data_IF_903825945747
#
_entry.id   IF_903825945747
#
_cell.length_a   1.000
_cell.length_b   1.000
_cell.length_c   1.000
_cell.angle_alpha   90.00
_cell.angle_beta   90.00
_cell.angle_gamma   90.00
#
_symmetry.space_group_name_H-M   'P 1'
#
loop_
_entity.id
_entity.type
_entity.pdbx_description
1 polymer ?
#
# COMPACT_ATOMS: atom_id res chain seq x y z
N UNK A 1 11.86 3.67 5.07
CA UNK A 1 12.44 5.02 5.09
C UNK A 1 11.03 5.49 4.50
N UNK A 2 10.21 6.90 4.77
CA UNK A 2 8.97 7.90 4.09
C UNK A 2 9.96 8.89 3.26
N UNK A 3 9.28 9.00 2.08
CA UNK A 3 10.10 9.40 0.64
C UNK A 3 10.33 11.21 1.13
N UNK A 4 11.15 11.87 0.92
CA UNK A 4 11.80 13.36 1.59
C UNK A 4 10.14 14.17 1.10
N UNK A 5 9.26 13.92 -0.22
CA UNK A 5 8.29 14.46 -0.84
C UNK A 5 6.94 14.34 0.27
N UNK A 6 6.78 13.35 1.07
CA UNK A 6 5.68 12.97 2.01
C UNK A 6 5.96 13.49 3.53
N UNK A 7 7.69 13.59 3.82
CA UNK A 7 7.76 13.66 5.15
C UNK A 7 6.86 15.15 5.60
N UNK A 8 6.62 16.22 4.84
CA UNK A 8 5.62 17.29 5.07
C UNK A 8 4.05 17.51 5.05
N UNK A 9 3.62 16.18 4.86
CA UNK A 9 2.28 15.96 4.64
C UNK A 9 1.39 15.86 6.55
N UNK A 10 0.46 16.28 6.34
CA UNK A 10 -0.69 15.92 7.46
C UNK A 10 -1.89 16.50 7.23
N UNK A 11 -2.92 15.64 7.69
CA UNK A 11 -4.24 16.09 7.54
C UNK A 11 -5.23 17.64 7.39
N UNK A 12 -4.20 18.44 8.38
CA UNK A 12 -4.82 19.84 8.11
C UNK A 12 -3.92 20.94 7.32
N UNK A 13 -3.25 20.36 6.36
CA UNK A 13 -2.94 21.52 5.10
C UNK A 13 -3.17 20.65 3.78
N UNK A 14 -3.21 20.91 2.53
CA UNK A 14 -2.98 20.76 1.40
C UNK A 14 -1.80 19.53 0.98
N UNK A 15 -1.77 18.76 0.42
CA UNK A 15 -3.05 18.23 -0.78
C UNK A 15 -4.31 17.55 0.45
N UNK A 16 -3.88 16.95 1.26
CA UNK A 16 -4.80 16.28 2.11
C UNK A 16 -6.23 17.03 2.60
N UNK A 17 -6.45 18.22 2.99
CA UNK A 17 -7.32 19.19 2.86
C UNK A 17 -8.50 19.38 1.37
N UNK A 18 -7.69 18.65 0.75
CA UNK A 18 -8.49 18.90 -0.90
C UNK A 18 -8.80 17.55 -1.53
N UNK A 19 -8.23 16.75 -0.80
CA UNK A 19 -8.81 14.84 -0.77
C UNK A 19 -10.27 14.91 -0.11
N UNK A 20 -11.32 14.23 -1.12
CA UNK A 20 -12.68 13.45 -0.77
C UNK A 20 -12.90 13.47 1.15
N UNK A 21 -13.45 14.12 1.81
CA UNK A 21 -13.36 14.14 2.85
C UNK A 21 -14.23 12.76 3.68
N UNK A 22 -14.71 12.36 3.21
CA UNK A 22 -15.34 11.16 4.12
C UNK A 22 -14.01 9.75 3.82
N UNK A 23 -13.09 10.08 3.11
CA UNK A 23 -12.43 9.22 2.91
C UNK A 23 -10.67 9.47 3.61
N UNK A 24 -10.64 11.12 3.82
CA UNK A 24 -9.99 11.87 5.05
C UNK A 24 -10.37 11.07 6.43
N UNK A 25 -11.38 11.33 6.48
CA UNK A 25 -12.42 10.70 7.62
C UNK A 25 -11.86 9.29 8.21
N UNK A 26 -12.35 8.36 7.33
CA UNK A 26 -11.81 6.87 7.11
C UNK A 26 -10.15 6.73 7.79
N UNK A 27 -9.05 7.46 7.07
CA UNK A 27 -8.31 7.15 7.44
C UNK A 27 -7.39 8.02 8.47
N UNK A 28 -8.14 9.20 9.19
CA UNK A 28 -8.21 9.65 10.30
C UNK A 28 -8.66 8.41 11.34
N UNK A 29 -9.72 7.85 11.28
CA UNK A 29 -10.08 6.93 11.93
C UNK A 29 -9.39 5.79 12.31
N UNK A 30 -8.62 5.29 11.16
CA UNK A 30 -7.86 4.19 11.04
C UNK A 30 -6.52 4.66 11.67
N UNK A 31 -5.89 5.64 11.97
CA UNK A 31 -4.72 6.40 12.41
C UNK A 31 -5.10 6.65 14.20
N UNK A 32 -6.05 6.94 14.47
CA UNK A 32 -6.25 7.30 15.91
C UNK A 32 -6.21 5.76 16.43
N UNK A 33 -6.44 4.54 15.59
CA UNK A 33 -7.06 3.58 16.04
C UNK A 33 -5.67 2.47 15.84
N UNK A 34 -4.11 3.13 15.31
CA UNK A 34 -3.48 2.52 14.13
C UNK A 34 -2.64 0.96 15.01
N UNK A 35 -2.65 0.93 16.68
CA UNK A 35 -2.17 0.11 17.34
C UNK A 35 -3.19 -1.48 17.26
N UNK A 36 -4.57 -0.91 17.43
CA UNK A 36 -5.25 -1.81 17.29
C UNK A 36 -5.57 -2.27 16.15
N UNK A 37 -5.88 -1.38 15.12
CA UNK A 37 -5.55 -1.87 13.84
C UNK A 37 -4.98 -3.05 13.00
N UNK A 38 -3.32 -2.68 13.14
CA UNK A 38 -2.11 -3.29 12.99
C UNK A 38 -2.23 -4.62 13.81
N UNK A 39 -2.56 -4.81 15.05
CA UNK A 39 -2.34 -5.71 15.77
C UNK A 39 -3.69 -6.74 15.71
N UNK A 40 -4.77 -6.67 15.05
CA UNK A 40 -5.63 -7.02 14.29
C UNK A 40 -5.61 -7.28 13.36
N UNK A 41 -4.59 -6.84 12.12
CA UNK A 41 -4.11 -7.17 10.82
C UNK A 41 -4.97 -6.65 9.39
N UNK A 42 -5.63 -5.28 10.07
CA UNK A 42 -6.46 -4.71 9.42
C UNK A 42 -6.03 -3.68 8.63
N UNK A 43 -6.15 -3.68 7.07
CA UNK A 43 -5.24 -2.67 6.32
C UNK A 43 -6.19 -1.59 5.80
N UNK A 44 -5.80 -1.41 4.83
CA UNK A 44 -6.18 -0.19 3.61
C UNK A 44 -6.42 -0.64 2.14
N UNK A 45 -7.40 -0.56 1.55
CA UNK A 45 -7.03 -0.77 -0.02
C UNK A 45 -7.33 0.93 -0.77
N UNK A 46 -6.66 1.92 -0.83
CA UNK A 46 -7.07 2.87 -1.67
C UNK A 46 -7.13 2.65 -3.30
N UNK A 47 -8.50 2.92 -3.47
CA UNK A 47 -8.26 2.85 -5.11
C UNK A 47 -8.89 4.03 -5.96
N UNK A 48 -8.73 4.67 -7.21
CA UNK A 48 -9.81 5.46 -7.83
C UNK A 48 -8.65 5.70 -8.67
N UNK A 49 -8.67 7.23 -9.24
CA UNK A 49 -8.68 7.79 -10.69
C UNK A 49 -7.02 8.32 -10.18
N UNK A 50 -5.62 8.46 -11.18
CA UNK A 50 -4.25 9.17 -10.96
C UNK A 50 -4.54 10.57 -10.02
N UNK A 51 -3.84 10.80 -9.37
CA UNK A 51 -3.51 11.99 -8.69
C UNK A 51 -5.16 12.44 -8.01
N UNK A 52 -5.66 11.31 -7.53
CA UNK A 52 -6.17 12.07 -5.76
C UNK A 52 -6.06 11.60 -4.33
N UNK A 53 -4.52 11.59 -4.41
CA UNK A 53 -4.33 11.68 -2.99
C UNK A 53 -3.96 9.93 -2.34
N UNK A 54 -4.09 9.09 -3.32
CA UNK A 54 -4.09 7.76 -2.76
C UNK A 54 -2.58 7.28 -1.92
N UNK A 55 -1.61 7.61 -2.67
CA UNK A 55 -0.22 7.61 -2.40
C UNK A 55 0.12 8.73 -0.85
N UNK A 56 -0.67 9.86 -1.09
CA UNK A 56 -0.65 10.45 -0.26
C UNK A 56 -0.98 9.54 1.29
N UNK A 57 -1.96 9.61 1.34
CA UNK A 57 -3.06 8.79 2.37
C UNK A 57 -2.26 7.82 2.83
N UNK A 58 -1.68 7.09 1.77
CA UNK A 58 -0.97 5.74 2.43
C UNK A 58 0.52 6.23 3.14
N UNK A 59 1.13 6.98 2.57
CA UNK A 59 2.52 7.59 3.27
C UNK A 59 2.14 7.86 4.83
N UNK A 60 0.65 8.69 4.68
CA UNK A 60 0.26 9.05 6.22
C UNK A 60 0.06 8.41 6.98
N UNK A 61 -0.53 7.11 6.55
CA UNK A 61 -0.89 6.18 7.21
C UNK A 61 0.34 5.33 8.20
N UNK A 62 1.28 5.19 6.84
CA UNK A 62 2.54 4.86 7.27
C UNK A 62 3.18 5.36 7.93
N UNK A 63 3.41 6.62 8.19
CA UNK A 63 4.60 7.30 9.01
C UNK A 63 3.90 7.45 10.35
N UNK A 64 2.23 7.33 10.52
CA UNK A 64 1.70 7.65 12.26
C UNK A 64 2.09 6.24 13.33
N UNK A 65 1.98 4.94 11.60
CA UNK A 65 2.60 3.47 12.14
C UNK A 65 3.71 4.00 12.74
N UNK A 66 5.04 4.40 12.00
CA UNK A 66 6.26 4.38 12.54
C UNK A 66 6.28 5.59 13.43
N UNK A 67 5.39 6.56 13.46
CA UNK A 67 5.37 7.60 15.24
C UNK A 67 4.98 6.97 16.14
N UNK A 68 3.99 5.21 15.58
CA UNK A 68 3.72 4.56 17.01
C UNK A 68 4.97 3.72 17.36
N UNK A 69 6.17 3.63 16.95
CA UNK A 69 6.83 2.55 17.08
C UNK A 69 7.03 1.32 16.22
N UNK A 70 6.13 1.49 15.31
CA UNK A 70 5.99 0.18 14.64
C UNK A 70 6.44 -0.31 13.33
N UNK A 71 6.84 -0.86 13.10
CA UNK A 71 7.94 -1.47 11.87
C UNK A 71 7.03 -1.76 10.41
N UNK A 72 7.70 -0.45 9.43
CA UNK A 72 7.14 -0.39 8.24
C UNK A 72 8.10 -0.73 6.94
N UNK A 73 7.69 -1.13 5.82
CA UNK A 73 7.99 -1.15 4.54
C UNK A 73 7.30 -0.79 3.65
N UNK A 74 7.73 -0.21 2.91
CA UNK A 74 7.31 0.97 2.10
C UNK A 74 7.79 0.50 0.53
N UNK A 75 6.97 0.43 -0.42
CA UNK A 75 7.42 0.08 -1.93
C UNK A 75 6.92 0.40 -2.39
N UNK A 76 6.82 0.89 -4.56
CA UNK A 76 6.00 0.55 -5.24
C UNK A 76 6.10 -0.30 -5.79
N UNK A 77 5.43 -1.22 -6.30
CA UNK A 77 4.97 -2.58 -7.26
C UNK A 77 6.77 -2.65 -8.27
N UNK A 78 6.96 -1.91 -8.59
CA UNK A 78 7.85 -1.83 -9.84
C UNK A 78 9.03 -2.08 -8.73
N UNK A 79 9.04 -1.48 -7.34
CA UNK A 79 10.72 -0.94 -7.36
C UNK A 79 10.75 -2.90 -6.25
N UNK A 80 9.18 -2.90 -5.86
CA UNK A 80 9.43 -4.53 -5.16
C UNK A 80 9.77 -5.22 -5.74
N UNK A 81 9.33 -5.85 -7.11
CA UNK A 81 9.79 -6.16 -7.88
C UNK A 81 11.14 -6.68 -8.54
N UNK A 82 11.63 -5.49 -8.70
CA UNK A 82 13.01 -5.51 -8.91
C UNK A 82 14.28 -5.62 -7.93
N UNK A 83 13.80 -5.32 -6.71
CA UNK A 83 14.65 -6.16 -5.98
C UNK A 83 14.21 -7.65 -5.19
N UNK A 84 13.25 -8.08 -6.37
CA UNK A 84 13.39 -9.58 -5.61
C UNK A 84 13.65 -10.26 -6.87
N UNK A 85 13.69 -9.43 -7.84
CA UNK A 85 14.38 -10.29 -9.24
C UNK A 85 16.14 -10.20 -8.79
N UNK A 86 16.65 -9.32 -8.07
CA UNK A 86 18.09 -9.00 -7.59
C UNK A 86 18.53 -9.97 -6.48
N UNK A 87 17.78 -10.45 -5.90
CA UNK A 87 17.87 -11.33 -4.85
C UNK A 87 17.78 -13.06 -5.59
N UNK A 88 17.26 -13.51 -6.76
CA UNK A 88 17.86 -14.27 -7.64
C UNK A 88 19.06 -14.40 -8.28
N UNK A 89 19.57 -13.35 -8.78
CA UNK A 89 20.33 -12.69 -9.40
C UNK A 89 22.02 -12.75 -8.15
N UNK A 90 21.74 -12.64 -6.70
CA UNK A 90 22.90 -12.35 -5.58
C UNK A 90 23.21 -14.27 -5.44
N UNK A 91 24.40 -14.37 -5.61
CA UNK A 91 24.74 -15.68 -5.03
C UNK A 91 24.92 -16.08 -3.44
N UNK A 92 24.52 -15.07 -2.79
CA UNK A 92 24.58 -15.20 -1.65
C UNK A 92 23.16 -16.82 -1.12
N UNK A 93 23.56 -17.59 -0.78
CA UNK A 93 22.27 -17.98 -0.17
C UNK A 93 21.26 -17.13 0.99
N UNK A 94 20.23 -17.63 0.56
CA UNK A 94 18.87 -17.17 1.19
C UNK A 94 18.83 -15.42 1.55
N UNK A 95 19.30 -15.07 0.05
CA UNK A 95 18.61 -13.35 -0.29
C UNK A 95 17.11 -13.20 -0.11
N UNK A 96 16.52 -13.91 -0.82
CA UNK A 96 14.87 -14.08 -1.44
C UNK A 96 14.62 -14.46 0.31
N UNK A 97 15.06 -14.78 0.87
CA UNK A 97 14.18 -15.76 2.27
C UNK A 97 14.13 -14.31 2.73
N UNK A 98 15.70 -13.72 3.24
CA UNK A 98 15.77 -12.84 4.14
C UNK A 98 15.13 -11.75 3.67
N UNK A 99 14.43 -11.32 2.24
CA UNK A 99 13.27 -10.36 1.89
C UNK A 99 12.34 -10.86 1.64
N UNK A 100 11.65 -11.81 2.05
CA UNK A 100 10.28 -12.22 2.16
C UNK A 100 10.14 -12.24 3.67
N UNK A 101 10.76 -12.88 4.67
CA UNK A 101 10.95 -12.54 5.89
C UNK A 101 10.50 -11.48 6.43
N UNK A 102 11.36 -10.08 5.93
CA UNK A 102 11.12 -8.95 6.08
C UNK A 102 10.10 -8.69 5.76
N UNK A 103 9.62 -8.68 4.81
CA UNK A 103 8.18 -8.32 4.12
C UNK A 103 6.92 -8.80 4.49
N UNK A 104 7.07 -10.03 5.65
CA UNK A 104 6.21 -10.43 6.15
C UNK A 104 5.86 -10.40 7.91
N UNK A 105 7.22 -9.78 8.56
CA UNK A 105 7.46 -9.82 9.65
C UNK A 105 7.10 -8.28 9.94
N UNK A 106 6.81 -7.36 9.16
CA UNK A 106 6.24 -5.85 9.42
C UNK A 106 5.59 -5.65 9.61
N UNK A 107 5.02 -5.18 10.57
CA UNK A 107 3.80 -4.57 11.51
C UNK A 107 3.01 -3.85 9.92
N UNK A 108 3.58 -3.60 9.08
CA UNK A 108 2.92 -2.65 8.24
C UNK A 108 3.58 -2.82 6.81
N UNK A 109 3.00 -3.38 5.75
CA UNK A 109 4.00 -3.46 4.50
C UNK A 109 2.90 -2.37 3.36
N UNK A 110 3.56 -1.24 3.08
CA UNK A 110 2.51 -0.44 1.82
C UNK A 110 3.23 -1.37 0.35
N UNK A 111 2.13 -1.25 -0.24
CA UNK A 111 2.45 -1.62 -1.75
C UNK A 111 1.44 0.11 -2.50
N UNK A 112 2.47 0.37 -3.03
CA UNK A 112 2.07 1.23 -3.98
C UNK A 112 1.75 1.33 -5.22
N UNK A 113 1.10 1.60 -6.26
CA UNK A 113 0.75 1.37 -7.72
C UNK A 113 0.29 0.04 -8.11
N UNK A 114 -0.32 -0.60 -7.29
CA UNK A 114 -0.77 -2.07 -7.58
C UNK A 114 -1.33 -2.38 -8.59
N UNK A 115 -1.30 -3.07 -10.01
CA UNK A 115 -1.71 -3.22 -10.97
C UNK A 115 -1.79 -2.20 -12.20
N UNK A 116 -0.81 -1.52 -11.71
CA UNK A 116 -0.28 -0.19 -13.01
C UNK A 116 -0.22 -0.71 -14.46
N UNK A 117 0.42 -1.95 -14.20
CA UNK A 117 1.07 -2.72 -15.46
C UNK A 117 0.42 -3.91 -15.98
N UNK A 118 0.47 -4.52 -16.53
CA UNK A 118 0.29 -6.04 -17.26
C UNK A 118 1.20 -6.75 -16.24
N UNK A 119 0.73 -7.64 -15.16
CA UNK A 119 1.75 -8.63 -14.64
C UNK A 119 1.88 -9.83 -15.31
N UNK A 120 3.42 -10.66 -15.16
CA UNK A 120 3.60 -11.98 -15.30
C UNK A 120 3.12 -12.58 -14.44
N UNK A 121 3.38 -14.34 -15.48
CA UNK A 121 3.03 -15.24 -13.88
C UNK A 121 3.73 -15.15 -12.83
N UNK A 122 5.31 -14.95 -13.51
CA UNK A 122 6.17 -14.90 -11.90
C UNK A 122 5.35 -13.65 -10.87
N UNK A 123 5.03 -12.34 -11.49
CA UNK A 123 4.84 -11.21 -10.53
C UNK A 123 3.14 -11.54 -9.94
N UNK A 124 2.76 -12.72 -10.52
CA UNK A 124 1.07 -12.94 -10.04
C UNK A 124 1.53 -13.65 -8.44
N UNK A 125 2.80 -14.66 -8.68
CA UNK A 125 3.46 -16.21 -7.76
C UNK A 125 4.13 -15.09 -6.42
N UNK A 126 4.47 -14.04 -6.68
CA UNK A 126 4.90 -12.98 -6.17
C UNK A 126 4.34 -12.45 -4.94
N UNK A 127 3.05 -12.02 -5.97
CA UNK A 127 2.26 -10.81 -5.06
C UNK A 127 1.49 -11.65 -4.36
N UNK A 128 0.82 -12.81 -4.15
CA UNK A 128 0.25 -14.00 -4.10
C UNK A 128 0.94 -14.55 -3.16
N UNK A 129 2.00 -14.63 -2.80
CA UNK A 129 3.02 -15.59 -1.86
C UNK A 129 3.48 -13.95 -0.35
N UNK A 130 3.03 -12.90 -1.21
CA UNK A 130 3.53 -12.13 -0.08
C UNK A 130 2.09 -11.01 0.56
N UNK A 131 1.09 -11.52 0.27
CA UNK A 131 -0.44 -11.33 0.52
C UNK A 131 -1.24 -12.35 1.32
N UNK A 132 -0.44 -13.47 0.95
CA UNK A 132 -1.11 -14.75 1.62
C UNK A 132 -0.48 -15.36 3.00
N UNK A 133 0.68 -14.98 3.20
CA UNK A 133 1.49 -15.20 3.96
C UNK A 133 1.73 -14.02 5.38
N UNK A 134 0.96 -12.90 4.94
CA UNK A 134 0.59 -11.69 5.87
C UNK A 134 -0.92 -12.31 6.02
N UNK A 135 -1.94 -12.27 5.20
CA UNK A 135 -3.33 -12.64 5.49
C UNK A 135 -3.51 -13.97 6.84
N UNK A 136 -2.17 -15.06 6.50
CA UNK A 136 -2.44 -16.09 7.67
C UNK A 136 -1.80 -15.37 8.76
N UNK A 137 -0.94 -14.66 9.04
CA UNK A 137 -0.13 -14.20 10.21
C UNK A 137 -0.87 -13.02 10.63
N UNK A 138 -2.25 -12.14 10.34
CA UNK A 138 -2.66 -11.47 10.46
C UNK A 138 -2.10 -9.78 10.78
N UNK A 139 -1.07 -9.96 9.35
CA UNK A 139 -0.65 -8.30 9.21
C UNK A 139 -0.98 -7.83 8.23
N UNK A 140 -0.92 -6.53 8.60
CA UNK A 140 -1.51 -5.52 8.21
C UNK A 140 -1.03 -4.82 6.84
N UNK A 141 -1.85 -4.59 5.96
CA UNK A 141 -1.36 -4.40 4.16
C UNK A 141 -1.89 -2.87 4.00
N UNK A 142 -1.29 -2.32 3.33
CA UNK A 142 -2.00 -1.09 2.87
C UNK A 142 -1.78 -1.09 1.07
N UNK A 143 -2.39 -1.16 0.43
CA UNK A 143 -2.58 -0.64 -0.93
C UNK A 143 -2.68 0.03 -1.87
N UNK A 144 -2.57 0.66 -2.60
CA UNK A 144 -2.84 1.75 -3.56
C UNK A 144 -3.31 0.99 -5.16
N UNK A 145 -4.02 1.31 -5.70
CA UNK A 145 -4.15 1.20 -6.91
C UNK A 145 -5.06 2.01 -8.25
N UNK A 146 -4.78 2.37 -9.48
CA UNK A 146 -6.00 3.07 -10.62
C UNK A 146 -6.96 2.26 -10.74
N UNK A 147 -6.74 0.82 -10.43
CA UNK A 147 -8.19 0.05 -10.96
C UNK A 147 -9.08 0.02 -10.08
N UNK A 148 -10.15 -0.41 -10.34
CA UNK A 148 -11.77 -1.00 -9.57
C UNK A 148 -11.16 -2.02 -9.49
N UNK A 149 -11.99 -3.03 -8.68
CA UNK A 149 -12.08 -4.12 -8.13
C UNK A 149 -11.91 -5.49 -9.14
N UNK A 150 -12.65 -5.64 -10.14
CA UNK A 150 -12.39 -6.33 -10.95
C UNK A 150 -11.11 -6.53 -12.02
N UNK A 151 -11.10 -5.06 -12.49
CA UNK A 151 -9.70 -4.80 -13.07
C UNK A 151 -8.73 -5.21 -12.15
N UNK A 152 -8.51 -5.14 -11.19
CA UNK A 152 -7.31 -5.60 -10.33
C UNK A 152 -7.30 -6.94 -10.57
N UNK A 153 -8.51 -7.58 -9.85
CA UNK A 153 -8.50 -9.40 -10.28
C UNK A 153 -8.39 -9.70 -11.46
N UNK A 154 -8.06 -8.81 -12.33
CA UNK A 154 -7.59 -9.63 -13.71
C UNK A 154 -6.28 -9.37 -13.73
N UNK A 155 -5.81 -8.61 -13.14
CA UNK A 155 -4.46 -8.21 -12.86
C UNK A 155 -3.63 -9.12 -11.91
N UNK A 156 -3.96 -9.49 -10.89
CA UNK A 156 -3.33 -10.01 -9.89
C UNK A 156 -4.24 -11.03 -9.44
N UNK A 157 -4.96 -11.94 -10.17
CA UNK A 157 -5.97 -12.81 -9.76
C UNK A 157 -7.20 -12.78 -8.89
N UNK A 158 -8.09 -13.43 -8.99
CA UNK A 158 -9.09 -13.30 -7.77
C UNK A 158 -8.94 -13.35 -6.26
N UNK A 159 -8.06 -14.80 -6.13
CA UNK A 159 -7.16 -15.05 -5.26
C UNK A 159 -7.03 -14.62 -4.11
N UNK A 160 -5.78 -13.30 -4.61
CA UNK A 160 -5.06 -12.18 -4.25
C UNK A 160 -5.96 -11.35 -3.70
N UNK A 161 -6.77 -11.23 -4.56
CA UNK A 161 -8.05 -9.68 -4.52
C UNK A 161 -9.02 -10.11 -3.05
N UNK A 162 -9.54 -11.31 -3.09
CA UNK A 162 -10.09 -12.19 -2.55
C UNK A 162 -9.47 -11.39 -0.53
N UNK A 163 -8.19 -12.23 -0.68
CA UNK A 163 -7.35 -11.68 0.46
C UNK A 163 -7.74 -9.88 1.09
N UNK A 164 -7.04 -9.68 0.01
CA UNK A 164 -6.88 -8.31 0.35
C UNK A 164 -8.52 -7.80 0.65
N UNK A 165 -9.61 -7.82 -0.10
CA UNK A 165 -10.93 -7.88 0.92
C UNK A 165 -11.30 -7.41 1.78
N UNK A 166 -11.05 -9.09 2.64
CA UNK A 166 -10.95 -9.81 3.98
C UNK A 166 -9.91 -8.47 4.65
N UNK A 167 -8.33 -8.33 3.85
CA UNK A 167 -7.76 -7.82 4.90
C UNK A 167 -7.98 -6.33 5.26
N UNK A 168 -8.93 -5.80 4.22
CA UNK A 168 -8.49 -4.09 3.66
C UNK A 168 -9.73 -3.42 3.99
N UNK A 169 -10.01 -2.37 4.39
CA UNK A 169 -11.43 -1.48 4.12
C UNK A 169 -10.62 -0.72 2.78
N UNK A 170 -12.02 -1.19 1.96
CA UNK A 170 -11.40 -0.21 0.73
C UNK A 170 -12.23 1.07 0.63
N UNK A 171 -11.89 2.07 0.29
CA UNK A 171 -11.54 3.44 -0.13
C UNK A 171 -11.45 4.16 -1.02
N UNK A 172 -12.35 4.30 -1.66
CA UNK A 172 -12.61 4.98 -3.32
C UNK A 172 -12.17 6.17 -3.02
N UNK A 173 -11.13 6.88 -4.16
CA UNK A 173 -10.84 8.11 -4.75
C UNK A 173 -11.54 8.36 -5.74
N UNK A 174 -12.33 8.14 -6.37
CA UNK A 174 -13.09 8.51 -7.48
C UNK A 174 -13.25 9.80 -7.63
N UNK A 175 -12.55 10.95 -8.83
CA UNK A 175 -12.91 12.66 -8.70
C UNK A 175 -11.54 13.14 -9.42
N UNK A 176 -12.00 14.39 -9.61
CA UNK A 176 -11.04 15.26 -10.09
C UNK A 176 -9.45 15.41 -9.58
N UNK A 177 -8.79 15.13 -10.74
CA UNK A 177 -7.00 15.18 -9.90
C UNK A 177 -6.55 16.40 -9.34
N UNK A 178 -6.37 16.11 -7.61
CA UNK A 178 -5.80 16.92 -7.24
C UNK A 178 -3.68 17.83 -7.49
N UNK A 179 -3.88 16.95 -8.70
CA UNK A 179 -2.25 17.14 -8.95
C UNK A 179 -2.22 18.13 -10.14
N UNK A 180 -3.63 18.27 -10.94
CA UNK A 180 -3.46 19.68 -11.63
C UNK A 180 -3.78 20.87 -11.41
N UNK A 181 -4.24 20.91 -10.00
CA UNK A 181 -4.28 22.23 -9.03
C UNK A 181 -3.23 23.15 -8.56
N UNK A 182 -2.12 22.21 -8.67
CA UNK A 182 -0.46 22.85 -8.40
C UNK A 182 0.54 23.45 -9.62
N UNK A 183 -0.06 23.36 -10.92
CA UNK A 183 0.83 23.98 -11.94
C UNK A 183 -0.46 25.24 -12.41
N UNK A 184 -1.14 25.61 -12.12
CA UNK A 184 -2.19 26.83 -12.31
C UNK A 184 -1.92 28.05 -11.26
N UNK A 185 -1.17 28.21 -10.84
CA UNK A 185 -0.63 29.73 -9.94
C UNK A 185 0.78 30.27 -9.72
#
# INVERSE_FOLDING_TARGET
MIPRKYRGVSFDRPPVTEIAGPVVAAVKRYVNRIDENLDAGRGLWLCGSVGTGKTTLAMLTSRHALEAGRSVAIYSLPRLLAQIRTTFDDDRANSYVDLLDRLTAVDLLQIDDVGAEKTSAWVLEQLYAIVNARYEDERSIIITTNLERDELAAQINERTVSRLEEMCEVLPLWGSDARRQSYSA
#
